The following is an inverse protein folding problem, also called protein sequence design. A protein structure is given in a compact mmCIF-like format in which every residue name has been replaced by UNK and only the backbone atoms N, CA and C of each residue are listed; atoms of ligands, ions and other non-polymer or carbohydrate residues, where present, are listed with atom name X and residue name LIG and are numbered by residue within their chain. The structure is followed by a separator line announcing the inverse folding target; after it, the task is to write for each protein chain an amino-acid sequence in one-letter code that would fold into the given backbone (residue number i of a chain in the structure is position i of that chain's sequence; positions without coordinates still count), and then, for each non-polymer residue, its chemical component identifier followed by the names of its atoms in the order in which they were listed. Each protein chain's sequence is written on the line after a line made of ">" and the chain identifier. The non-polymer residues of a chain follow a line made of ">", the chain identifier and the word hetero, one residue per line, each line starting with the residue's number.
data_IF_566574026781
#
_entry.id   IF_566574026781
#
_cell.length_a   1.000
_cell.length_b   1.000
_cell.length_c   1.000
_cell.angle_alpha   90.00
_cell.angle_beta   90.00
_cell.angle_gamma   90.00
#
_symmetry.space_group_name_H-M   'P 1'
#
loop_
_entity.id
_entity.type
_entity.pdbx_description
1 polymer ?
#
# COMPACT_ATOMS: atom_id res chain seq x y z
N UNK A 1 -15.46 -28.55 6.86
CA UNK A 1 -14.18 -29.60 6.45
C UNK A 1 -12.96 -28.41 5.52
N UNK A 2 -12.01 -28.22 6.36
CA UNK A 2 -11.48 -27.29 6.08
C UNK A 2 -10.36 -27.18 5.09
N UNK A 3 -10.55 -26.64 3.95
CA UNK A 3 -9.33 -26.38 3.28
C UNK A 3 -7.72 -25.85 3.73
N UNK A 4 -7.43 -26.57 3.88
CA UNK A 4 -5.49 -26.50 4.44
C UNK A 4 -4.77 -25.65 3.28
N UNK A 5 -4.67 -24.63 2.99
CA UNK A 5 -3.44 -24.02 2.16
C UNK A 5 -2.53 -24.55 2.53
N UNK A 6 -1.83 -25.55 1.88
CA UNK A 6 -0.79 -26.54 2.31
C UNK A 6 0.48 -25.77 1.13
N UNK A 7 1.01 -24.88 2.50
CA UNK A 7 2.07 -24.47 2.12
C UNK A 7 3.09 -25.58 1.70
N UNK A 8 3.19 -25.87 0.47
CA UNK A 8 4.55 -26.39 -0.10
C UNK A 8 5.44 -25.59 -0.33
N UNK A 9 6.10 -25.58 0.92
CA UNK A 9 7.73 -25.20 0.99
C UNK A 9 8.77 -25.27 0.10
N UNK A 10 8.08 -26.09 -0.97
CA UNK A 10 9.44 -26.30 -1.97
C UNK A 10 9.05 -25.80 -3.70
N UNK A 11 7.86 -24.91 -3.35
CA UNK A 11 7.51 -24.13 -4.17
C UNK A 11 7.30 -22.20 -4.34
N UNK A 12 8.14 -21.64 -4.58
CA UNK A 12 7.96 -20.23 -5.00
C UNK A 12 6.52 -20.25 -5.71
N UNK A 13 5.74 -18.92 -4.98
CA UNK A 13 4.82 -18.71 -5.99
C UNK A 13 4.76 -17.03 -6.45
N UNK A 14 4.85 -16.92 -7.42
CA UNK A 14 4.64 -15.36 -8.29
C UNK A 14 3.39 -15.18 -8.99
N UNK A 15 2.44 -13.87 -8.28
CA UNK A 15 1.32 -13.89 -8.58
C UNK A 15 1.33 -12.52 -9.46
N UNK A 16 1.09 -12.43 -10.50
CA UNK A 16 0.78 -11.91 -11.38
C UNK A 16 -0.33 -10.57 -11.36
N UNK A 17 -0.46 -9.13 -11.69
CA UNK A 17 -1.52 -9.05 -11.96
C UNK A 17 -3.04 -8.96 -12.26
N UNK A 18 -2.61 -9.77 -12.98
CA UNK A 18 -3.76 -10.91 -13.73
C UNK A 18 -4.61 -11.63 -12.94
N UNK A 19 -3.62 -11.75 -11.69
CA UNK A 19 -4.31 -12.82 -11.07
C UNK A 19 -3.68 -14.27 -10.67
N UNK A 20 -2.91 -14.82 -12.18
CA UNK A 20 -2.45 -15.70 -12.27
C UNK A 20 -0.80 -15.91 -11.62
N UNK A 21 -0.86 -16.95 -10.79
CA UNK A 21 0.15 -17.70 -10.03
C UNK A 21 1.45 -18.47 -11.16
N UNK A 22 2.67 -17.95 -10.86
CA UNK A 22 3.69 -18.54 -11.49
C UNK A 22 4.32 -19.89 -10.43
N UNK A 23 4.50 -20.57 -10.68
CA UNK A 23 4.73 -21.47 -9.83
C UNK A 23 6.40 -22.11 -10.24
N UNK A 24 7.51 -21.78 -9.43
CA UNK A 24 8.77 -22.06 -9.25
C UNK A 24 9.41 -23.37 -8.31
N UNK A 25 10.26 -23.81 -8.73
CA UNK A 25 11.24 -25.09 -7.67
C UNK A 25 11.92 -23.39 -6.38
N UNK A 26 12.08 -23.99 -4.98
CA UNK A 26 12.74 -22.86 -4.56
C UNK A 26 14.25 -23.59 -4.00
N UNK A 27 15.23 -22.81 -3.62
CA UNK A 27 15.05 -21.60 -3.81
C UNK A 27 15.30 -21.14 -5.48
N UNK A 28 14.86 -19.73 -5.46
CA UNK A 28 15.78 -19.08 -7.36
C UNK A 28 15.54 -17.75 -7.00
N UNK A 29 16.91 -17.62 -7.63
CA UNK A 29 16.90 -16.02 -7.68
C UNK A 29 15.87 -14.64 -8.33
N UNK A 30 15.43 -13.74 -8.20
CA UNK A 30 14.37 -12.72 -8.59
C UNK A 30 14.81 -12.35 -10.26
N UNK A 31 16.04 -12.20 -10.35
CA UNK A 31 16.99 -12.23 -11.77
C UNK A 31 15.98 -13.15 -12.63
N UNK A 32 16.28 -14.46 -11.91
CA UNK A 32 15.79 -15.66 -13.04
C UNK A 32 14.38 -15.67 -14.02
N UNK A 33 13.78 -15.42 -12.58
CA UNK A 33 11.91 -14.66 -12.65
C UNK A 33 11.71 -13.44 -13.71
N UNK A 34 12.95 -12.44 -13.16
CA UNK A 34 12.10 -11.23 -14.09
C UNK A 34 13.09 -11.47 -15.63
N UNK A 35 13.87 -12.41 -15.63
CA UNK A 35 14.25 -12.53 -16.97
C UNK A 35 13.27 -12.84 -18.06
N UNK A 36 12.26 -13.11 -17.95
CA UNK A 36 11.18 -13.90 -18.64
C UNK A 36 9.99 -12.45 -18.62
N UNK A 37 10.29 -11.67 -17.94
CA UNK A 37 9.49 -10.52 -17.73
C UNK A 37 10.20 -9.22 -17.36
N UNK A 38 10.53 -8.86 -18.61
CA UNK A 38 11.17 -7.32 -18.72
C UNK A 38 10.19 -5.98 -18.50
N UNK A 39 10.65 -5.15 -17.80
CA UNK A 39 9.65 -3.85 -17.22
C UNK A 39 8.75 -4.58 -16.12
N UNK A 40 9.36 -5.44 -15.49
CA UNK A 40 8.61 -5.90 -13.94
C UNK A 40 9.65 -5.46 -12.90
N UNK A 41 8.96 -5.62 -11.87
CA UNK A 41 9.49 -5.86 -10.47
C UNK A 41 9.17 -7.02 -9.25
N UNK A 42 10.02 -7.49 -8.72
CA UNK A 42 9.15 -8.48 -7.87
C UNK A 42 9.14 -7.69 -6.43
N UNK A 43 7.85 -7.85 -5.75
CA UNK A 43 7.72 -7.69 -4.24
C UNK A 43 6.98 -8.99 -3.43
N UNK A 44 7.21 -8.29 -1.92
CA UNK A 44 6.59 -9.34 -1.15
C UNK A 44 5.26 -8.70 -0.57
N UNK A 45 4.85 -7.85 -1.09
CA UNK A 45 3.41 -6.84 -1.14
C UNK A 45 2.70 -6.85 -2.67
N UNK A 46 1.81 -6.71 -2.64
CA UNK A 46 0.66 -5.83 -3.42
C UNK A 46 0.58 -4.49 -3.33
N UNK A 47 1.20 -3.37 -1.90
CA UNK A 47 1.38 -2.57 -1.83
C UNK A 47 2.12 -1.37 -2.75
N UNK A 48 1.73 -1.21 -3.75
CA UNK A 48 2.52 -0.37 -4.77
C UNK A 48 3.11 0.78 -4.10
N UNK A 49 3.19 1.51 -3.02
CA UNK A 49 3.31 2.77 -2.66
C UNK A 49 4.70 2.16 -1.18
N UNK A 50 4.58 1.42 -1.37
CA UNK A 50 6.07 1.09 -0.43
C UNK A 50 7.08 0.08 -1.56
N UNK A 51 7.64 1.39 -1.66
CA UNK A 51 8.73 0.66 -2.55
C UNK A 51 9.80 -0.55 -2.59
N UNK A 52 9.10 -1.34 -1.75
CA UNK A 52 9.65 -2.73 -1.33
C UNK A 52 10.03 -3.64 -2.85
N UNK A 53 10.75 -3.19 -3.34
CA UNK A 53 11.12 -3.90 -4.35
C UNK A 53 12.27 -5.10 -3.94
N UNK A 54 12.15 -6.47 -3.93
CA UNK A 54 13.11 -7.27 -3.65
C UNK A 54 13.98 -7.02 -5.10
N UNK A 55 15.67 -7.19 -4.56
CA UNK A 55 16.76 -6.90 -4.88
C UNK A 55 17.14 -8.07 -6.25
N UNK A 56 17.47 -7.78 -7.34
CA UNK A 56 17.61 -9.01 -8.36
C UNK A 56 18.74 -10.04 -7.87
N UNK A 57 19.45 -10.08 -7.07
CA UNK A 57 20.22 -11.10 -6.56
C UNK A 57 19.37 -11.71 -5.09
N UNK A 58 18.27 -11.42 -4.62
CA UNK A 58 17.85 -11.90 -3.89
C UNK A 58 16.91 -13.52 -4.01
N UNK A 59 16.93 -14.52 -2.78
CA UNK A 59 16.68 -15.54 -3.39
C UNK A 59 15.62 -15.95 -2.50
N UNK A 60 14.46 -15.88 -3.71
CA UNK A 60 12.74 -16.25 -3.62
C UNK A 60 12.51 -17.52 -2.64
N UNK A 61 11.99 -17.62 -1.44
CA UNK A 61 11.96 -18.87 -0.61
C UNK A 61 10.89 -19.43 -0.56
N UNK A 62 10.68 -20.88 -0.88
CA UNK A 62 9.69 -21.65 -0.95
C UNK A 62 8.33 -21.48 0.52
N UNK A 63 7.38 -21.44 0.34
CA UNK A 63 6.07 -21.78 1.01
C UNK A 63 5.69 -19.82 0.81
N UNK A 64 6.21 -19.12 0.45
CA UNK A 64 5.98 -17.82 -0.18
C UNK A 64 5.52 -17.13 -1.04
N UNK A 65 4.42 -16.63 -0.91
CA UNK A 65 3.89 -15.74 -2.22
C UNK A 65 4.73 -14.46 -2.29
N UNK A 66 4.99 -14.29 -3.44
CA UNK A 66 5.69 -12.84 -4.20
C UNK A 66 4.86 -12.19 -4.94
N UNK A 67 5.10 -11.44 -5.64
CA UNK A 67 3.69 -10.12 -6.54
C UNK A 67 4.56 -10.04 -7.77
N UNK A 68 4.56 -10.14 -8.99
CA UNK A 68 5.12 -9.61 -9.96
C UNK A 68 4.35 -8.27 -10.65
N UNK A 69 5.25 -6.72 -9.96
CA UNK A 69 4.37 -5.51 -10.56
C UNK A 69 5.11 -5.13 -11.83
N UNK A 70 4.07 -4.39 -12.39
CA UNK A 70 4.61 -3.70 -13.12
C UNK A 70 5.68 -2.75 -12.37
N UNK A 71 6.89 -2.44 -13.23
CA UNK A 71 7.50 -1.60 -13.16
C UNK A 71 7.22 0.05 -13.49
N UNK A 72 6.75 1.30 -12.34
CA UNK A 72 6.83 2.54 -12.31
C UNK A 72 7.55 2.93 -13.15
N UNK A 73 7.62 4.59 -14.19
CA UNK A 73 9.08 4.70 -14.62
C UNK A 73 9.25 5.82 -13.40
N UNK A 74 10.23 5.56 -12.75
CA UNK A 74 11.09 6.40 -11.83
C UNK A 74 11.10 7.68 -12.58
N UNK A 75 10.56 8.46 -12.59
CA UNK A 75 11.10 9.81 -12.64
C UNK A 75 12.32 10.20 -12.28
N UNK A 76 13.42 10.70 -13.25
CA UNK A 76 15.32 11.01 -12.93
C UNK A 76 14.84 11.99 -11.46
N UNK A 77 15.55 11.58 -10.24
CA UNK A 77 15.63 12.81 -9.45
C UNK A 77 16.42 14.24 -10.01
N UNK A 78 15.55 14.80 -9.54
CA UNK A 78 16.40 16.48 -10.16
C UNK A 78 17.89 16.32 -10.15
N UNK A 79 18.30 16.04 -11.00
CA UNK A 79 19.76 16.21 -11.21
C UNK A 79 20.78 17.52 -10.57
N UNK A 80 20.91 17.14 -9.56
CA UNK A 80 21.76 17.88 -8.43
C UNK A 80 23.21 18.68 -9.03
N UNK A 81 22.79 19.50 -9.71
CA UNK A 81 24.06 19.74 -10.57
C UNK A 81 25.43 20.62 -9.37
N UNK A 82 26.39 20.17 -9.91
CA UNK A 82 27.74 19.94 -9.49
C UNK A 82 28.58 21.31 -8.76
N UNK A 83 28.86 21.69 -7.65
CA UNK A 83 29.16 22.48 -7.13
C UNK A 83 29.77 23.83 -7.60
N UNK A 84 28.93 24.69 -6.54
CA UNK A 84 29.70 26.23 -6.13
C UNK A 84 29.90 25.97 -4.55
N UNK A 85 31.33 26.82 -4.53
CA UNK A 85 31.69 26.88 -3.16
C UNK A 85 31.26 27.65 -2.14
N UNK A 86 31.65 26.72 -0.87
CA UNK A 86 31.16 27.41 0.69
C UNK A 86 32.22 27.97 1.35
N UNK A 87 31.69 29.33 1.12
CA UNK A 87 32.36 30.21 2.46
C UNK A 87 30.90 30.40 4.12
N UNK A 88 31.49 30.13 4.86
CA UNK A 88 31.23 30.13 6.31
C UNK A 88 30.11 30.51 6.65
N UNK A 89 29.06 30.28 7.99
CA UNK A 89 29.72 29.47 9.24
C UNK A 89 28.47 29.07 9.71
N UNK A 90 28.61 28.28 11.20
CA UNK A 90 27.48 27.59 12.19
C UNK A 90 26.70 28.63 12.07
N UNK A 91 25.19 28.87 11.89
CA UNK A 91 24.21 28.77 13.11
C UNK A 91 23.46 27.50 12.84
N UNK A 92 23.13 26.70 14.07
CA UNK A 92 22.06 25.89 14.58
C UNK A 92 20.77 26.11 14.46
N UNK A 93 20.21 26.01 13.60
CA UNK A 93 18.83 25.94 13.78
C UNK A 93 18.07 24.84 13.40
N UNK A 94 17.74 23.81 14.46
CA UNK A 94 16.94 22.51 13.97
C UNK A 94 15.81 22.82 13.51
N UNK A 95 16.10 22.53 11.83
CA UNK A 95 15.31 22.63 11.19
C UNK A 95 14.34 21.01 11.33
N UNK A 96 13.44 21.41 11.35
CA UNK A 96 12.30 19.90 12.36
C UNK A 96 11.50 19.58 10.36
N UNK A 97 12.77 18.26 10.35
CA UNK A 97 12.44 17.60 9.16
C UNK A 97 10.95 17.18 9.11
N UNK A 98 9.82 18.11 9.36
CA UNK A 98 8.79 17.98 8.98
C UNK A 98 8.27 17.50 7.89
N UNK A 99 8.17 15.72 7.78
CA UNK A 99 7.69 14.81 6.85
C UNK A 99 6.20 15.10 7.26
N UNK A 100 5.95 15.80 6.27
CA UNK A 100 4.36 16.05 6.07
C UNK A 100 3.82 14.76 5.58
N UNK A 101 3.37 13.87 6.68
CA UNK A 101 2.65 12.38 6.70
C UNK A 101 1.10 12.59 6.26
N UNK A 102 1.13 12.47 5.04
CA UNK A 102 -0.18 12.13 4.37
C UNK A 102 -0.45 11.20 4.95
N UNK A 103 -2.16 11.50 5.90
CA UNK A 103 -3.01 10.49 6.36
C UNK A 103 -4.36 10.03 5.40
N UNK A 104 -4.49 8.95 5.01
CA UNK A 104 -5.76 9.10 4.19
C UNK A 104 -6.76 8.77 5.20
N UNK A 105 -7.81 8.99 5.37
CA UNK A 105 -9.37 8.72 6.32
C UNK A 105 -10.29 8.46 5.12
N UNK A 106 -11.27 7.31 5.84
CA UNK A 106 -12.61 6.95 5.15
C UNK A 106 -13.62 7.32 6.03
N UNK A 107 -14.48 7.90 5.51
CA UNK A 107 -15.60 8.76 6.54
C UNK A 107 -17.00 8.26 6.20
N UNK A 108 -17.82 7.65 7.08
CA UNK A 108 -18.90 7.19 6.52
C UNK A 108 -20.03 8.30 6.84
N UNK A 109 -20.37 8.94 5.85
CA UNK A 109 -21.93 10.05 6.11
C UNK A 109 -22.70 9.76 5.50
N UNK A 110 -23.74 10.01 6.09
CA UNK A 110 -25.32 9.76 5.66
C UNK A 110 -25.34 10.82 4.06
N UNK A 111 -26.32 10.85 3.14
CA UNK A 111 -26.67 11.57 2.00
C UNK A 111 -27.05 12.96 2.54
N UNK A 112 -27.29 13.10 3.51
CA UNK A 112 -28.24 14.69 4.16
C UNK A 112 -26.70 15.26 4.68
N UNK A 113 -25.88 14.76 5.26
CA UNK A 113 -24.66 15.12 6.02
C UNK A 113 -23.77 15.87 4.31
N UNK A 114 -23.73 14.78 3.98
CA UNK A 114 -23.49 15.22 2.77
C UNK A 114 -23.41 16.21 2.06
N UNK A 115 -24.90 16.39 1.86
CA UNK A 115 -25.22 17.44 1.03
C UNK A 115 -25.21 19.24 1.84
N UNK A 116 -25.38 18.77 2.93
CA UNK A 116 -24.93 19.81 3.62
C UNK A 116 -23.47 20.49 4.02
N UNK A 117 -22.32 19.19 4.21
CA UNK A 117 -21.06 19.78 3.68
C UNK A 117 -21.06 20.16 2.21
N UNK A 118 -21.25 19.63 1.06
CA UNK A 118 -21.56 20.34 0.05
C UNK A 118 -22.02 21.74 -0.17
N UNK A 119 -23.17 22.22 0.61
CA UNK A 119 -23.67 23.56 0.32
C UNK A 119 -22.86 24.30 1.32
N UNK A 120 -22.00 23.98 2.13
CA UNK A 120 -21.22 24.84 3.20
C UNK A 120 -20.76 25.86 1.74
N UNK A 121 -20.67 27.44 2.46
CA UNK A 121 -20.38 28.64 1.52
C UNK A 121 -18.84 27.96 1.48
N UNK A 122 -18.10 27.90 2.19
CA UNK A 122 -16.44 27.96 2.42
C UNK A 122 -16.44 26.71 1.44
N UNK A 123 -16.87 26.08 1.16
CA UNK A 123 -16.10 24.47 0.27
C UNK A 123 -14.90 24.21 0.79
N UNK A 124 -14.26 24.27 2.47
CA UNK A 124 -13.24 24.17 3.02
C UNK A 124 -13.45 23.07 4.34
N UNK A 125 -13.94 22.19 4.51
CA UNK A 125 -14.04 20.94 5.19
C UNK A 125 -13.03 20.77 6.73
N UNK A 126 -13.08 21.92 8.23
CA UNK A 126 -12.35 21.52 8.27
C UNK A 126 -12.40 20.14 9.25
N UNK A 127 -11.21 19.45 9.71
CA UNK A 127 -10.75 18.50 10.48
C UNK A 127 -11.86 18.30 11.74
N UNK A 128 -11.75 19.51 12.13
CA UNK A 128 -12.63 19.63 13.60
C UNK A 128 -13.98 19.68 13.63
N UNK A 129 -14.67 20.16 11.88
CA UNK A 129 -15.94 19.72 11.77
C UNK A 129 -16.58 18.74 11.80
N UNK A 130 -15.32 17.67 11.42
CA UNK A 130 -15.66 15.98 11.42
C UNK A 130 -15.47 15.20 12.65
N UNK A 131 -15.45 16.14 13.95
CA UNK A 131 -15.01 15.57 15.34
C UNK A 131 -16.17 15.00 15.73
N UNK A 132 -17.88 15.31 15.43
CA UNK A 132 -18.60 14.81 15.82
C UNK A 132 -19.18 13.78 15.48
N UNK A 133 -18.67 13.24 14.50
CA UNK A 133 -19.03 11.97 13.97
C UNK A 133 -17.72 10.76 14.28
N UNK A 134 -16.73 11.07 14.49
CA UNK A 134 -16.08 9.72 14.95
C UNK A 134 -16.53 9.31 16.16
N UNK A 135 -16.72 7.85 15.97
CA UNK A 135 -16.75 6.87 16.48
C UNK A 135 -15.57 6.26 16.96
N UNK A 136 -14.89 7.23 18.40
CA UNK A 136 -13.18 6.95 18.46
C UNK A 136 -13.54 5.55 18.85
N UNK A 137 -13.35 4.44 18.39
CA UNK A 137 -13.27 2.92 19.24
C UNK A 137 -11.67 3.02 19.50
N UNK A 138 -11.69 3.11 20.56
CA UNK A 138 -10.58 3.04 21.51
C UNK A 138 -10.56 1.76 21.84
N UNK A 139 -10.19 0.81 20.71
CA UNK A 139 -9.61 -0.56 21.13
C UNK A 139 -8.76 -0.55 20.15
N UNK A 140 -6.57 -1.10 20.61
CA UNK A 140 -6.00 -1.61 20.31
C UNK A 140 -6.63 -3.06 20.18
N UNK A 141 -6.12 -3.67 19.06
CA UNK A 141 -6.26 -4.90 18.07
C UNK A 141 -7.13 -4.94 16.88
N UNK A 142 -6.01 -5.50 15.96
CA UNK A 142 -6.60 -6.24 14.71
C UNK A 142 -7.74 -5.92 14.49
N UNK A 143 -8.17 -5.06 13.20
CA UNK A 143 -8.56 -5.80 11.60
C UNK A 143 -9.81 -6.08 11.70
N UNK A 144 -10.81 -5.51 11.85
CA UNK A 144 -12.27 -5.96 11.91
C UNK A 144 -12.89 -4.98 10.92
N UNK A 145 -12.80 -5.79 9.70
CA UNK A 145 -13.31 -5.82 8.31
C UNK A 145 -14.99 -5.25 8.66
N UNK A 146 -15.13 -3.82 7.71
CA UNK A 146 -16.36 -3.29 7.51
C UNK A 146 -17.38 -4.54 7.24
N UNK A 147 -18.38 -5.44 7.96
CA UNK A 147 -19.05 -6.48 7.39
C UNK A 147 -20.63 -5.67 7.86
N UNK A 148 -21.13 -5.00 6.47
CA UNK A 148 -22.61 -4.70 6.89
C UNK A 148 -23.37 -5.80 6.99
N UNK A 149 -24.40 -5.85 7.89
CA UNK A 149 -25.73 -6.43 8.35
C UNK A 149 -26.54 -5.98 7.41
N UNK A 150 -26.43 -7.09 6.45
CA UNK A 150 -27.15 -7.07 5.04
C UNK A 150 -28.90 -7.86 5.81
N UNK A 151 -29.95 -7.24 5.46
CA UNK A 151 -31.36 -7.85 5.91
C UNK A 151 -31.39 -9.21 5.49
N UNK A 152 -31.94 -10.19 5.18
CA UNK A 152 -32.32 -11.04 4.89
C UNK A 152 -33.21 -11.27 4.04
N UNK A 153 -32.63 -11.53 2.44
CA UNK A 153 -33.93 -11.70 1.54
C UNK A 153 -34.85 -13.01 1.71
N UNK A 154 -35.97 -12.56 2.01
CA UNK A 154 -36.85 -13.81 1.60
C UNK A 154 -36.75 -14.83 0.42
N UNK A 155 -36.95 -15.90 0.65
CA UNK A 155 -36.40 -17.03 0.14
C UNK A 155 -38.31 -16.87 -0.50
N UNK A 156 -39.06 -17.34 -1.70
CA UNK A 156 -40.04 -16.95 -2.59
C UNK A 156 -40.44 -19.21 -2.44
N UNK A 157 -41.64 -19.30 -1.80
CA UNK A 157 -41.95 -20.27 -2.28
C UNK A 157 -42.54 -20.68 -3.59
#
# INVERSE_FOLDING_TARGET
>A
MGNCIVLQEKFVKVMKIDGKILEYKAPIKVHQVLSQFSGHVISNSLQVIDNQHLQPDDDLLGGQIYYLLPQLPVQPPPKSAKKKVKFANDQVELEANQKTEVVRIKIVISKKELQALLNSEDGLIKVDDIKSTTIVDESTTNGIGWKPVLDIIPELD
#
